data_IF_835644364147
#
_entry.id   IF_835644364147
#
_cell.length_a   1.000
_cell.length_b   1.000
_cell.length_c   1.000
_cell.angle_alpha   90.00
_cell.angle_beta   90.00
_cell.angle_gamma   90.00
#
_symmetry.space_group_name_H-M   'P 1'
#
loop_
_entity.id
_entity.type
_entity.pdbx_description
1 polymer ?
#
# COMPACT_ATOMS: atom_id res chain seq x y z
N UNK A 1 53.15 -2.92 0.12
CA UNK A 1 52.82 -3.10 -1.05
C UNK A 1 51.59 -3.38 -0.85
N UNK A 2 50.73 -4.12 0.30
CA UNK A 2 49.37 -4.05 0.35
C UNK A 2 48.09 -3.90 0.65
N UNK A 3 48.12 -2.61 1.16
CA UNK A 3 47.14 -1.20 1.32
C UNK A 3 46.57 -0.66 -0.55
N UNK A 4 47.29 -0.85 -1.29
CA UNK A 4 47.17 -0.26 -2.32
C UNK A 4 46.33 -1.06 -3.24
N UNK A 5 46.76 -2.45 -3.53
CA UNK A 5 46.24 -3.32 -3.84
C UNK A 5 44.57 -3.35 -3.22
N UNK A 6 44.33 -3.20 -2.06
CA UNK A 6 42.80 -3.73 -1.11
C UNK A 6 42.46 -2.01 -1.73
N UNK A 7 42.53 -1.00 -1.87
CA UNK A 7 41.91 -0.38 -2.40
C UNK A 7 41.35 -0.08 -3.74
N UNK A 8 42.11 -0.54 -4.18
CA UNK A 8 42.04 -0.62 -6.01
C UNK A 8 40.96 -2.24 -5.85
N UNK A 9 40.92 -3.01 -5.30
CA UNK A 9 40.06 -4.03 -5.45
C UNK A 9 38.72 -3.96 -4.45
N UNK A 10 38.60 -3.00 -3.59
CA UNK A 10 37.71 -1.96 -3.13
C UNK A 10 36.52 -1.09 -4.22
N UNK A 11 37.60 -0.52 -4.78
CA UNK A 11 36.92 0.66 -5.65
C UNK A 11 36.71 0.23 -6.92
N UNK A 12 36.95 -1.07 -7.53
CA UNK A 12 36.52 -2.15 -8.55
C UNK A 12 35.79 -2.73 -7.88
N UNK A 13 35.05 -3.27 -6.89
CA UNK A 13 34.07 -3.64 -6.16
C UNK A 13 33.11 -2.77 -6.42
N UNK A 14 33.28 -1.99 -5.64
CA UNK A 14 32.29 -0.93 -5.42
C UNK A 14 31.00 -0.55 -6.92
N UNK A 15 32.34 -0.01 -7.71
CA UNK A 15 31.76 -0.05 -9.41
C UNK A 15 30.98 -0.72 -9.95
N UNK A 16 31.38 -2.30 -9.60
CA UNK A 16 30.76 -3.10 -10.71
C UNK A 16 29.09 -3.49 -9.64
N UNK A 17 29.56 -3.42 -8.43
CA UNK A 17 28.26 -3.78 -8.05
C UNK A 17 27.46 -2.03 -7.74
N UNK A 18 27.90 -0.89 -7.76
CA UNK A 18 26.91 -0.09 -8.34
C UNK A 18 26.73 -0.12 -9.88
N UNK A 19 27.16 -0.65 -10.64
CA UNK A 19 26.61 -0.57 -12.20
C UNK A 19 25.90 -1.80 -12.50
N UNK A 20 25.63 -2.86 -11.25
CA UNK A 20 25.18 -4.12 -11.26
C UNK A 20 23.94 -3.46 -10.69
N UNK A 21 23.89 -2.72 -9.78
CA UNK A 21 22.42 -2.34 -8.91
C UNK A 21 21.83 -1.40 -10.09
N UNK A 22 22.71 -0.96 -10.58
CA UNK A 22 21.98 0.20 -11.93
C UNK A 22 20.98 -0.36 -12.63
N UNK A 23 22.06 -1.56 -13.26
CA UNK A 23 21.43 -2.45 -14.55
C UNK A 23 20.56 -3.06 -13.88
N UNK A 24 19.99 -3.63 -12.47
CA UNK A 24 19.06 -4.09 -11.83
C UNK A 24 17.93 -3.07 -12.05
N UNK A 25 18.13 -2.33 -11.14
CA UNK A 25 17.29 -1.11 -11.71
C UNK A 25 16.54 -0.59 -12.76
N UNK A 26 17.50 -0.47 -14.14
CA UNK A 26 16.92 0.00 -15.49
C UNK A 26 16.09 -1.53 -15.56
N UNK A 27 16.38 -2.51 -15.48
CA UNK A 27 15.48 -4.19 -16.06
C UNK A 27 14.30 -3.95 -15.31
N UNK A 28 14.13 -3.77 -13.93
CA UNK A 28 12.94 -3.45 -13.05
C UNK A 28 12.25 -2.38 -13.84
N UNK A 29 12.60 -1.42 -13.92
CA UNK A 29 12.02 0.04 -14.56
C UNK A 29 11.22 -0.41 -15.75
N UNK A 30 12.11 -1.73 -16.93
CA UNK A 30 11.63 -1.61 -18.06
C UNK A 30 10.69 -2.75 -18.03
N UNK A 31 10.72 -3.93 -16.93
CA UNK A 31 9.78 -4.94 -17.07
C UNK A 31 8.40 -3.96 -16.33
N UNK A 32 8.52 -3.10 -15.64
CA UNK A 32 7.10 -2.30 -14.96
C UNK A 32 6.86 -1.85 -16.10
N UNK A 33 7.18 -0.97 -16.84
CA UNK A 33 7.20 -0.48 -17.71
C UNK A 33 6.53 -1.19 -19.39
N UNK A 34 6.88 -2.62 -19.29
CA UNK A 34 6.13 -3.43 -19.95
C UNK A 34 4.75 -3.85 -19.73
N UNK A 35 4.71 -4.09 -18.25
CA UNK A 35 3.61 -4.36 -17.76
C UNK A 35 3.00 -3.43 -17.80
N UNK A 36 2.64 -2.21 -17.47
CA UNK A 36 1.69 -1.42 -18.20
C UNK A 36 0.87 -1.44 -19.07
N UNK A 37 2.21 -1.66 -19.98
CA UNK A 37 1.57 -1.73 -21.67
C UNK A 37 0.82 -2.79 -22.10
N UNK A 38 0.63 -4.14 -21.60
CA UNK A 38 0.42 -5.34 -21.68
C UNK A 38 -0.81 -5.74 -20.78
N UNK A 39 -0.75 -5.52 -20.30
CA UNK A 39 -1.83 -5.43 -18.74
C UNK A 39 -3.53 -5.95 -19.37
N UNK A 40 -3.96 -5.02 -20.05
CA UNK A 40 -4.84 -4.74 -20.70
C UNK A 40 -5.00 -5.92 -22.27
N UNK A 41 -4.16 -6.24 -22.76
CA UNK A 41 -4.01 -7.30 -23.89
C UNK A 41 -3.81 -8.74 -23.09
N UNK A 42 -3.39 -9.26 -22.19
CA UNK A 42 -2.83 -10.02 -21.68
C UNK A 42 -4.13 -10.66 -21.14
N UNK A 43 -4.01 -12.19 -21.38
CA UNK A 43 -5.11 -13.36 -20.86
C UNK A 43 -4.47 -13.13 -19.45
N UNK A 44 -5.05 -13.44 -17.94
CA UNK A 44 -4.91 -13.60 -16.71
C UNK A 44 -3.64 -14.28 -16.27
N UNK A 45 -3.51 -15.19 -17.24
CA UNK A 45 -3.30 -16.86 -16.91
C UNK A 45 -1.28 -16.36 -17.60
N UNK A 46 -0.97 -15.58 -18.02
CA UNK A 46 -0.03 -15.32 -18.26
C UNK A 46 0.42 -13.88 -17.61
N UNK A 47 -0.23 -13.12 -17.41
CA UNK A 47 0.28 -11.86 -16.31
C UNK A 47 0.34 -12.62 -14.80
N UNK A 48 -0.01 -13.76 -14.57
CA UNK A 48 0.46 -14.59 -13.31
C UNK A 48 2.80 -15.06 -13.21
N UNK A 49 2.30 -15.94 -14.83
CA UNK A 49 3.86 -15.88 -15.10
C UNK A 49 4.82 -14.76 -15.02
N UNK A 50 4.07 -13.97 -15.67
CA UNK A 50 5.12 -12.47 -16.35
C UNK A 50 4.96 -11.78 -14.62
N UNK A 51 4.17 -11.96 -13.54
CA UNK A 51 4.63 -11.42 -12.45
C UNK A 51 5.62 -12.46 -11.28
N UNK A 52 5.90 -13.37 -11.42
CA UNK A 52 7.41 -13.82 -11.01
C UNK A 52 8.61 -13.23 -11.05
N UNK A 53 8.73 -12.65 -12.38
CA UNK A 53 10.09 -11.65 -12.57
C UNK A 53 10.11 -10.50 -11.71
N UNK A 54 9.22 -9.16 -11.94
CA UNK A 54 9.56 -8.53 -11.23
C UNK A 54 9.37 -7.95 -9.69
N UNK A 55 8.64 -9.05 -9.13
CA UNK A 55 8.44 -9.33 -7.64
C UNK A 55 10.21 -10.26 -7.20
N UNK A 56 10.62 -10.54 -8.24
CA UNK A 56 12.08 -11.04 -7.87
C UNK A 56 13.32 -10.03 -7.92
N UNK A 57 13.04 -9.06 -8.69
CA UNK A 57 13.88 -8.14 -9.21
C UNK A 57 13.25 -6.74 -8.07
N UNK A 58 12.25 -6.63 -7.38
CA UNK A 58 11.95 -5.94 -5.85
C UNK A 58 12.60 -6.16 -4.90
N UNK A 59 13.09 -6.85 -4.73
CA UNK A 59 14.26 -7.08 -3.83
C UNK A 59 15.45 -6.44 -4.16
N UNK A 60 15.67 -6.55 -5.02
CA UNK A 60 17.37 -6.24 -5.88
C UNK A 60 17.66 -4.71 -6.05
N UNK A 61 16.29 -3.82 -6.42
CA UNK A 61 16.27 -2.72 -6.63
C UNK A 61 16.08 -1.47 -5.21
N UNK A 62 16.62 -0.39 -5.55
CA UNK A 62 16.36 0.43 -4.40
C UNK A 62 14.98 0.88 -4.12
N UNK A 63 14.72 1.57 -2.75
CA UNK A 63 13.44 2.13 -2.79
C UNK A 63 12.61 3.31 -3.57
N UNK A 64 13.45 3.92 -4.16
CA UNK A 64 12.79 5.09 -5.03
C UNK A 64 12.61 4.63 -6.16
N UNK A 65 13.26 3.31 -6.74
CA UNK A 65 13.02 2.35 -8.17
C UNK A 65 11.38 1.84 -7.90
N UNK A 66 11.20 1.25 -6.44
CA UNK A 66 10.38 1.06 -6.31
C UNK A 66 9.39 1.71 -6.17
N UNK A 67 8.70 2.57 -5.54
CA UNK A 67 8.05 3.65 -5.44
C UNK A 67 7.58 4.41 -7.18
N UNK A 68 8.82 4.24 -7.95
CA UNK A 68 8.04 4.75 -9.10
C UNK A 68 7.49 3.74 -9.82
N UNK A 69 8.14 2.23 -9.26
CA UNK A 69 6.12 1.30 -10.40
C UNK A 69 5.55 1.52 -9.39
N UNK A 70 5.80 1.59 -7.96
CA UNK A 70 4.28 1.07 -7.32
C UNK A 70 3.16 2.43 -8.06
N UNK A 71 3.71 3.82 -8.43
CA UNK A 71 2.95 4.80 -8.65
C UNK A 71 2.17 4.45 -10.09
N UNK A 72 3.10 3.98 -10.57
CA UNK A 72 2.31 3.34 -12.03
C UNK A 72 1.38 2.02 -12.22
N UNK A 73 1.86 1.33 -11.14
CA UNK A 73 0.92 0.44 -11.06
C UNK A 73 -0.42 0.78 -10.01
N UNK A 74 -0.24 1.31 -9.34
CA UNK A 74 -1.24 1.96 -8.39
C UNK A 74 -2.69 2.45 -9.53
N UNK A 75 -2.74 2.48 -10.57
CA UNK A 75 -3.83 3.20 -11.19
C UNK A 75 -4.19 1.98 -12.53
N UNK A 76 -3.62 1.06 -12.21
CA UNK A 76 -4.07 -0.60 -13.46
C UNK A 76 -5.11 -1.16 -12.75
N UNK A 77 -6.18 -1.22 -13.42
CA UNK A 77 -7.10 -1.78 -13.25
C UNK A 77 -7.03 -3.88 -12.94
N UNK A 78 -6.00 -4.11 -13.93
CA UNK A 78 -5.70 -5.54 -13.95
C UNK A 78 -4.17 -5.48 -13.42
N UNK A 79 -3.68 -4.77 -12.87
CA UNK A 79 -2.09 -4.92 -12.30
C UNK A 79 -1.79 -6.43 -11.34
N UNK A 80 -0.36 -7.36 -11.90
CA UNK A 80 -0.49 -8.42 -11.35
C UNK A 80 -0.38 -8.28 -10.11
N UNK A 81 -0.91 -9.62 -9.04
CA UNK A 81 -1.48 -9.37 -7.88
C UNK A 81 0.04 -9.23 -6.95
N UNK A 82 0.92 -10.19 -7.18
CA UNK A 82 1.86 -10.30 -6.41
C UNK A 82 3.54 -9.38 -6.38
N UNK A 83 3.44 -8.63 -7.69
CA UNK A 83 4.19 -7.63 -7.46
C UNK A 83 3.56 -6.60 -6.65
N UNK A 84 2.18 -5.88 -7.12
CA UNK A 84 1.21 -5.55 -6.43
C UNK A 84 1.39 -5.59 -4.84
N UNK A 85 0.94 -6.78 -4.12
CA UNK A 85 0.80 -7.23 -2.87
C UNK A 85 3.14 -7.28 -2.07
N UNK A 86 3.77 -7.06 -2.82
CA UNK A 86 5.14 -7.39 -2.23
C UNK A 86 5.49 -5.89 -2.78
N UNK A 87 5.17 -4.66 -3.10
CA UNK A 87 5.16 -3.40 -3.15
C UNK A 87 4.75 -2.33 -1.95
N UNK A 88 3.31 -3.24 -1.75
CA UNK A 88 2.16 -2.91 -0.67
C UNK A 88 2.29 -3.27 0.58
N UNK A 89 3.97 -4.03 0.69
CA UNK A 89 4.30 -4.42 2.14
C UNK A 89 5.69 -3.90 2.51
N UNK A 90 5.71 -3.14 1.45
CA UNK A 90 7.28 -2.11 1.51
C UNK A 90 6.93 -1.22 2.55
N UNK A 91 8.04 -0.19 2.60
CA UNK A 91 8.01 0.99 3.15
C UNK A 91 6.96 2.37 2.38
N UNK A 92 6.54 3.14 3.61
CA UNK A 92 4.96 3.79 3.44
C UNK A 92 5.74 4.39 1.95
N UNK A 93 6.32 4.98 1.60
CA UNK A 93 6.73 6.29 0.36
C UNK A 93 6.60 5.32 -1.06
N UNK A 94 6.65 4.08 -1.24
CA UNK A 94 6.25 2.58 -2.12
C UNK A 94 4.93 2.37 -1.54
N UNK A 95 4.41 1.83 -0.67
CA UNK A 95 3.38 1.04 -0.30
C UNK A 95 2.21 2.18 -0.78
N UNK A 96 1.89 3.31 0.18
CA UNK A 96 1.07 4.56 -0.36
C UNK A 96 0.26 4.75 -1.29
N UNK A 97 0.99 4.67 -2.49
CA UNK A 97 0.10 4.80 -4.34
C UNK A 97 -1.02 3.34 -4.41
N UNK A 98 -0.18 2.28 -3.42
CA UNK A 98 -0.92 1.16 -4.09
C UNK A 98 -2.09 1.00 -3.50
N UNK A 99 -1.78 1.24 -1.64
CA UNK A 99 -2.88 0.61 -0.55
C UNK A 99 -4.31 1.86 -0.66
N UNK A 100 -3.45 3.63 -1.71
CA UNK A 100 -4.98 4.27 -1.59
C UNK A 100 -5.62 3.94 -2.87
N UNK A 101 -5.11 3.12 -4.28
CA UNK A 101 -5.56 3.63 -5.45
C UNK A 101 -6.08 2.04 -5.98
N UNK A 102 -4.78 1.39 -6.15
CA UNK A 102 -4.68 -0.53 -6.60
C UNK A 102 -6.08 -0.68 -6.53
N UNK A 103 -6.60 -1.47 -7.26
CA UNK A 103 -7.94 -2.52 -7.47
C UNK A 103 -7.48 -3.95 -7.49
N UNK A 104 -5.81 -4.19 -7.39
CA UNK A 104 -4.64 -5.42 -7.69
C UNK A 104 -5.30 -6.28 -5.81
N UNK A 105 -5.17 -5.21 -4.93
CA UNK A 105 -5.68 -5.78 -3.85
C UNK A 105 -6.90 -6.03 -3.49
N UNK A 106 -6.80 -7.27 -2.87
CA UNK A 106 -7.92 -7.72 -2.65
C UNK A 106 -8.19 -7.37 -1.00
N UNK A 107 -9.79 -7.72 -0.17
CA UNK A 107 -10.59 -7.39 1.11
C UNK A 107 -9.11 -8.24 2.34
N UNK A 108 -8.66 -9.37 1.86
CA UNK A 108 -7.81 -10.07 2.60
C UNK A 108 -6.37 -9.19 2.72
N UNK A 109 -5.86 -9.48 1.72
CA UNK A 109 -4.78 -8.11 1.88
C UNK A 109 -4.33 -6.98 2.47
N UNK A 110 -5.80 -6.40 2.31
CA UNK A 110 -5.72 -5.21 3.04
C UNK A 110 -5.91 -5.04 4.56
N UNK A 111 -6.84 -6.48 5.08
CA UNK A 111 -6.61 -6.72 6.31
C UNK A 111 -5.29 -7.13 6.49
N UNK A 112 -4.75 -8.11 6.05
CA UNK A 112 -3.41 -8.57 6.83
C UNK A 112 -2.61 -7.21 6.61
N UNK A 113 -2.16 -6.20 5.83
CA UNK A 113 -1.65 -5.25 5.52
C UNK A 113 -2.14 -4.54 7.13
N UNK A 114 -3.42 -4.37 7.08
CA UNK A 114 -3.66 -3.17 8.48
C UNK A 114 -3.48 -3.71 10.16
N UNK A 115 -3.69 -4.80 9.79
CA UNK A 115 -3.05 -5.68 11.17
C UNK A 115 -1.54 -6.00 11.66
N UNK A 116 -0.87 -5.88 10.34
CA UNK A 116 0.68 -6.47 10.32
C UNK A 116 1.73 -5.15 10.59
N UNK A 117 1.36 -3.97 9.56
CA UNK A 117 1.73 -2.78 9.72
C UNK A 117 1.44 -1.47 10.42
N UNK A 118 1.96 -0.37 10.10
CA UNK A 118 2.47 0.99 11.02
C UNK A 118 0.77 1.42 10.79
N UNK A 119 1.42 2.84 11.90
CA UNK A 119 -0.04 4.01 11.25
C UNK A 119 -0.26 4.36 10.20
N UNK A 120 1.01 4.48 9.07
CA UNK A 120 0.93 4.93 8.25
C UNK A 120 0.46 4.53 6.81
N UNK A 121 0.61 3.28 6.76
CA UNK A 121 -0.02 2.27 6.04
C UNK A 121 -1.37 1.91 6.25
N UNK A 122 -2.25 1.90 7.42
CA UNK A 122 -3.42 2.24 8.12
C UNK A 122 -4.29 3.16 7.27
N UNK A 123 -3.38 4.47 7.30
CA UNK A 123 -3.82 5.76 6.91
C UNK A 123 -4.27 5.83 5.28
N UNK A 124 -3.12 5.16 4.78
CA UNK A 124 -3.36 4.89 3.41
C UNK A 124 -4.32 3.92 3.28
N UNK A 125 -4.63 3.00 3.43
CA UNK A 125 -5.42 2.10 3.63
C UNK A 125 -6.96 3.00 3.75
N UNK A 126 -6.98 3.83 4.96
CA UNK A 126 -8.21 4.25 5.49
C UNK A 126 -8.58 5.21 4.31
N UNK A 127 -8.03 5.63 3.29
CA UNK A 127 -7.82 7.18 2.43
C UNK A 127 -8.52 6.39 0.94
N UNK A 128 -8.50 5.18 1.38
CA UNK A 128 -9.77 4.11 -0.53
C UNK A 128 -11.09 4.67 0.05
N UNK A 129 -11.01 4.85 -1.22
CA UNK A 129 -12.70 4.93 -2.14
C UNK A 129 -13.01 3.49 -1.36
N UNK A 130 -14.11 3.25 -1.27
CA UNK A 130 -15.16 1.72 -1.27
C UNK A 130 -15.09 1.11 -0.11
N UNK A 131 -14.11 1.54 0.82
CA UNK A 131 -13.65 0.17 1.63
C UNK A 131 -15.11 -0.32 2.15
N UNK A 132 -14.50 -1.38 2.22
CA UNK A 132 -15.73 -2.26 2.82
C UNK A 132 -15.36 -2.79 4.20
N UNK A 133 -16.54 -3.20 4.98
CA UNK A 133 -17.05 -2.92 6.43
C UNK A 133 -16.13 -3.54 6.93
N UNK A 134 -15.48 -4.94 6.67
CA UNK A 134 -14.47 -5.74 6.96
C UNK A 134 -12.97 -5.04 7.48
N UNK A 135 -12.69 -4.39 6.49
CA UNK A 135 -11.92 -3.63 5.71
C UNK A 135 -11.55 -2.36 7.34
N UNK A 136 -12.60 -1.60 7.06
CA UNK A 136 -12.92 -0.20 7.97
C UNK A 136 -12.94 -0.91 9.39
N UNK A 137 -14.06 -1.69 10.02
CA UNK A 137 -13.55 -2.29 11.22
C UNK A 137 -12.31 -2.88 12.08
N UNK A 138 -11.37 -3.78 10.60
CA UNK A 138 -9.67 -4.05 11.16
C UNK A 138 -9.44 -2.52 11.41
N UNK A 139 -9.40 -1.40 10.27
CA UNK A 139 -8.57 0.00 10.34
C UNK A 139 -9.18 0.66 11.72
N UNK A 140 -10.10 0.36 12.14
CA UNK A 140 -10.46 1.35 13.51
C UNK A 140 -10.37 0.63 14.84
N UNK A 141 -10.28 -0.84 14.60
CA UNK A 141 -9.46 -1.90 16.27
C UNK A 141 -8.28 -1.75 16.28
N UNK A 142 -7.57 -1.89 14.92
CA UNK A 142 -5.89 -1.59 14.73
C UNK A 142 -5.38 -0.21 15.00
N UNK A 143 -6.09 0.62 14.70
CA UNK A 143 -5.56 2.20 14.31
C UNK A 143 -5.90 2.62 15.30
N UNK A 144 -4.60 3.57 15.49
CA UNK A 144 -4.50 4.85 16.40
C UNK A 144 -5.77 6.30 15.94
N UNK A 145 -5.85 6.97 16.46
CA UNK A 145 -6.61 8.25 16.90
C UNK A 145 -6.82 9.09 15.46
N UNK A 146 -5.60 9.14 14.01
CA UNK A 146 -5.31 9.67 13.20
C UNK A 146 -6.39 8.60 12.21
N UNK A 147 -6.04 6.78 12.39
CA UNK A 147 -6.40 6.12 11.28
C UNK A 147 -8.11 6.35 11.66
N UNK A 148 -8.91 6.10 12.94
CA UNK A 148 -10.20 6.08 13.16
C UNK A 148 -10.68 7.58 12.34
N UNK A 149 -10.29 8.88 12.84
CA UNK A 149 -10.56 9.71 12.09
C UNK A 149 -10.92 9.71 10.57
N UNK A 150 -9.63 9.38 10.05
CA UNK A 150 -9.83 8.67 8.52
C UNK A 150 -10.46 8.02 7.85
N UNK A 151 -10.90 6.83 9.11
CA UNK A 151 -11.79 6.07 8.57
C UNK A 151 -13.56 6.37 8.61
N UNK A 152 -13.62 7.44 9.74
CA UNK A 152 -14.71 8.18 10.07
C UNK A 152 -15.46 9.32 8.86
N UNK A 153 -14.10 10.22 8.41
CA UNK A 153 -14.09 11.05 7.61
C UNK A 153 -14.04 10.47 5.87
N UNK A 154 -13.91 9.30 5.78
CA UNK A 154 -14.56 8.50 4.87
C UNK A 154 -15.87 8.16 4.15
N UNK A 155 -16.43 8.96 4.02
CA UNK A 155 -17.96 9.10 3.40
C UNK A 155 -18.33 7.19 2.58
N UNK A 156 -17.23 7.32 1.93
CA UNK A 156 -17.89 5.71 0.90
C UNK A 156 -17.07 4.54 1.85
N UNK A 157 -16.50 4.48 2.82
CA UNK A 157 -16.06 3.53 4.17
C UNK A 157 -17.57 2.87 4.25
N UNK A 158 -17.49 1.72 4.02
CA UNK A 158 -19.04 1.16 5.02
C UNK A 158 -18.67 0.89 6.45
N UNK A 159 -19.24 0.75 7.27
CA UNK A 159 -19.19 1.44 8.44
C UNK A 159 -19.69 0.05 9.20
N UNK A 160 -19.43 -1.20 9.94
CA UNK A 160 -20.35 -2.02 10.97
C UNK A 160 -20.64 -1.22 12.22
N UNK A 161 -22.02 -1.79 12.84
CA UNK A 161 -22.38 -1.80 13.72
C UNK A 161 -21.61 -1.45 14.93
N UNK A 162 -20.51 -2.61 14.60
CA UNK A 162 -19.75 -2.75 15.97
C UNK A 162 -18.35 -1.48 15.82
N UNK A 163 -17.83 -1.52 14.50
CA UNK A 163 -16.82 -0.30 14.40
C UNK A 163 -17.68 1.03 14.53
N UNK A 164 -18.92 1.24 14.65
CA UNK A 164 -19.33 2.52 14.88
C UNK A 164 -19.41 2.49 16.09
N UNK A 165 -19.76 1.55 16.94
CA UNK A 165 -19.67 1.34 18.49
C UNK A 165 -18.40 1.66 18.93
N UNK A 166 -17.57 1.48 18.55
CA UNK A 166 -15.66 1.70 18.71
C UNK A 166 -15.93 3.08 18.37
N UNK A 167 -16.41 3.85 17.56
CA UNK A 167 -15.76 5.20 16.78
C UNK A 167 -16.84 6.22 17.69
N UNK A 168 -17.38 5.35 18.07
CA UNK A 168 -18.36 6.32 19.07
C UNK A 168 -18.05 7.03 20.90
N UNK A 169 -17.67 5.81 21.07
CA UNK A 169 -17.05 5.19 22.56
C UNK A 169 -15.56 6.58 22.52
N UNK A 170 -15.03 6.59 21.18
CA UNK A 170 -13.89 6.82 20.92
C UNK A 170 -14.30 8.59 21.15
N UNK A 171 -15.29 9.03 19.78
CA UNK A 171 -15.55 10.43 19.80
C UNK A 171 -15.74 11.41 21.00
N UNK A 172 -16.24 10.72 22.60
CA UNK A 172 -16.41 11.10 23.43
C UNK A 172 -15.22 11.65 24.06
N UNK A 173 -14.12 11.36 23.88
CA UNK A 173 -12.78 11.95 23.99
C UNK A 173 -12.12 12.36 22.93
N UNK A 174 -12.55 12.53 21.80
CA UNK A 174 -12.25 12.85 21.06
C UNK A 174 -13.11 14.11 20.21
N UNK A 175 -13.26 15.33 20.10
CA UNK A 175 -13.67 16.26 19.58
C UNK A 175 -13.69 16.42 18.18
N UNK A 176 -12.53 15.88 16.96
CA UNK A 176 -12.72 16.19 15.83
C UNK A 176 -13.17 14.41 15.12
N UNK A 177 -13.29 13.32 16.16
CA UNK A 177 -13.74 12.24 15.30
C UNK A 177 -15.36 12.50 15.64
N UNK A 178 -15.66 12.97 16.79
CA UNK A 178 -17.47 13.54 16.84
C UNK A 178 -17.54 14.05 16.03
N UNK A 179 -17.10 15.22 15.23
CA UNK A 179 -17.62 15.93 14.03
C UNK A 179 -17.76 15.04 12.71
N UNK A 180 -16.54 14.72 12.31
CA UNK A 180 -16.44 13.52 11.36
C UNK A 180 -17.93 12.49 11.43
N UNK A 181 -18.01 11.74 12.31
CA UNK A 181 -19.01 11.20 12.60
C UNK A 181 -20.36 11.91 12.45
N UNK A 182 -20.62 13.21 12.99
CA UNK A 182 -21.90 13.95 13.11
C UNK A 182 -22.34 14.34 11.67
N UNK A 183 -21.03 14.22 10.43
CA UNK A 183 -21.04 15.02 9.24
C UNK A 183 -21.94 13.49 8.51
N UNK A 184 -21.89 12.33 9.02
CA UNK A 184 -21.88 11.11 8.11
C UNK A 184 -23.73 10.97 8.20
N UNK A 185 -24.60 11.16 7.01
CA UNK A 185 -25.76 10.68 6.70
C UNK A 185 -26.09 9.46 6.50
N UNK A 186 -25.28 8.42 6.30
CA UNK A 186 -25.04 7.03 6.29
C UNK A 186 -25.38 6.10 7.80
N UNK A 187 -24.89 6.92 8.24
CA UNK A 187 -24.98 6.61 9.66
C UNK A 187 -26.32 6.38 10.95
N UNK A 188 -26.88 5.55 11.16
CA UNK A 188 -28.19 5.98 12.03
C UNK A 188 -27.78 6.71 12.92
N UNK A 189 -29.05 7.95 13.16
CA UNK A 189 -28.86 9.36 13.95
C UNK A 189 -28.85 8.23 15.38
N UNK A 190 -30.21 7.62 15.01
CA UNK A 190 -30.31 7.06 16.83
C UNK A 190 -29.69 6.76 17.14
N UNK A 191 -28.25 6.29 17.45
CA UNK A 191 -27.03 6.14 17.70
C UNK A 191 -26.42 7.46 18.65
N UNK A 192 -26.46 8.29 18.15
CA UNK A 192 -26.25 9.49 18.73
C UNK A 192 -26.67 9.96 19.95
N UNK A 193 -27.85 9.49 19.99
CA UNK A 193 -28.39 10.15 21.58
C UNK A 193 -28.64 9.74 22.93
N UNK A 194 -27.29 8.49 23.73
CA UNK A 194 -27.04 8.32 24.69
C UNK A 194 -25.91 8.37 25.44
#
# INVERSE_FOLDING_TARGET
MDALADVMADDYRSGSEGASAERRGELFRHVTALLVLVVDRCLQEHLDVYDAVPVRLADMVAPPMRGEAAHRLAGLGRAPAGIVRRLALDDIEVAAPLLGHSTALDENDLVAIACSRGEPHRLAIAARSGLSARVAETLVVHGDDPVRRAVAGNRSAAISARAFHCLYDQARRDPVLRRLLAARDDVPRLLLTH
#
